data_IF_035585234768
#
_entry.id   IF_035585234768
#
_cell.length_a   1.000
_cell.length_b   1.000
_cell.length_c   1.000
_cell.angle_alpha   90.00
_cell.angle_beta   90.00
_cell.angle_gamma   90.00
#
_symmetry.space_group_name_H-M   'P 1'
#
loop_
_entity.id
_entity.type
_entity.pdbx_description
1 polymer ?
#
# COMPACT_ATOMS: atom_id res chain seq x y z
N UNK A 1 16.22 6.22 -19.08
CA UNK A 1 14.82 5.80 -18.86
C UNK A 1 14.90 5.02 -17.42
N UNK A 2 16.22 3.71 -18.19
CA UNK A 2 16.09 2.79 -17.04
C UNK A 2 16.54 3.09 -15.40
N UNK A 3 17.49 4.07 -15.74
CA UNK A 3 18.42 4.71 -14.42
C UNK A 3 17.06 5.19 -13.57
N UNK A 4 16.33 5.91 -14.10
CA UNK A 4 15.50 7.06 -13.15
C UNK A 4 14.14 6.04 -12.92
N UNK A 5 14.10 4.69 -12.69
CA UNK A 5 12.57 3.94 -12.28
C UNK A 5 13.52 2.85 -11.37
N UNK A 6 12.81 2.99 -9.97
CA UNK A 6 13.20 1.88 -9.11
C UNK A 6 11.72 0.79 -9.23
N UNK A 7 12.29 -0.36 -9.73
CA UNK A 7 10.67 -1.51 -9.56
C UNK A 7 10.84 -2.67 -8.54
N UNK A 8 9.95 -2.92 -8.04
CA UNK A 8 10.00 -3.91 -6.67
C UNK A 8 8.99 -5.05 -6.97
N UNK A 9 9.01 -6.06 -7.88
CA UNK A 9 7.80 -7.11 -8.03
C UNK A 9 7.21 -7.84 -6.81
N UNK A 10 6.39 -8.08 -6.97
CA UNK A 10 5.60 -9.05 -6.34
C UNK A 10 6.17 -10.51 -5.94
N UNK A 11 6.72 -10.90 -6.49
CA UNK A 11 7.64 -12.08 -7.12
C UNK A 11 9.10 -11.88 -7.36
N UNK A 12 10.18 -12.09 -6.15
CA UNK A 12 11.21 -12.26 -6.42
C UNK A 12 12.01 -13.11 -8.02
N UNK A 13 12.52 -12.58 -8.87
CA UNK A 13 13.31 -13.29 -9.54
C UNK A 13 14.26 -14.55 -9.52
N UNK A 14 13.89 -15.44 -9.74
CA UNK A 14 15.20 -16.81 -9.95
C UNK A 14 16.55 -16.33 -9.95
N UNK A 15 16.89 -15.70 -9.67
CA UNK A 15 18.10 -15.02 -9.70
C UNK A 15 18.92 -16.12 -8.87
N UNK A 16 20.25 -16.44 -10.09
CA UNK A 16 21.46 -17.63 -9.41
C UNK A 16 22.81 -16.67 -8.90
N UNK A 17 22.58 -15.33 -9.25
CA UNK A 17 23.94 -14.59 -8.52
C UNK A 17 24.08 -14.54 -7.30
N UNK A 18 25.12 -14.61 -6.53
CA UNK A 18 25.28 -14.03 -5.70
C UNK A 18 24.73 -12.68 -5.06
N UNK A 19 24.76 -12.59 -3.51
CA UNK A 19 24.00 -10.96 -3.36
C UNK A 19 25.22 -10.16 -3.51
N UNK A 20 26.60 -9.67 -3.43
CA UNK A 20 27.21 -8.55 -3.54
C UNK A 20 27.21 -8.72 -4.98
N UNK A 21 27.44 -9.65 -6.06
CA UNK A 21 27.35 -9.07 -7.39
C UNK A 21 26.16 -8.34 -7.62
N UNK A 22 24.95 -9.01 -7.30
CA UNK A 22 23.68 -8.44 -7.28
C UNK A 22 23.68 -6.71 -6.62
N UNK A 23 24.43 -6.57 -5.92
CA UNK A 23 24.12 -5.16 -5.54
C UNK A 23 25.12 -4.33 -6.14
N UNK A 24 26.58 -5.14 -6.73
CA UNK A 24 27.15 -4.24 -7.38
C UNK A 24 26.83 -3.78 -8.83
N UNK A 25 25.94 -5.04 -9.42
CA UNK A 25 25.02 -4.82 -10.72
C UNK A 25 24.38 -3.82 -10.75
N UNK A 26 23.64 -3.65 -9.50
CA UNK A 26 22.27 -2.79 -9.55
C UNK A 26 22.81 -1.38 -9.47
N UNK A 27 24.01 -1.38 -8.54
CA UNK A 27 24.48 -0.06 -8.54
C UNK A 27 24.85 0.67 -9.12
N UNK A 28 26.30 0.00 -10.31
CA UNK A 28 27.08 0.18 -11.24
C UNK A 28 25.91 0.46 -12.39
N UNK A 29 24.80 -0.21 -12.63
CA UNK A 29 23.65 -0.02 -13.45
C UNK A 29 23.13 1.43 -13.61
N UNK A 30 22.78 1.79 -12.07
CA UNK A 30 22.07 2.99 -12.16
C UNK A 30 23.37 3.93 -11.67
N UNK A 31 24.38 4.08 -11.64
CA UNK A 31 25.27 4.90 -11.07
C UNK A 31 24.64 5.43 -9.77
N UNK A 32 24.83 4.04 -8.96
CA UNK A 32 24.65 4.55 -7.28
C UNK A 32 25.73 4.16 -6.36
N UNK A 33 26.02 4.44 -5.33
CA UNK A 33 27.02 3.69 -4.55
C UNK A 33 26.04 2.74 -3.50
N UNK A 34 26.97 1.78 -3.97
CA UNK A 34 26.55 0.14 -3.17
C UNK A 34 26.39 0.43 -1.60
N UNK A 35 27.54 1.00 -1.04
CA UNK A 35 27.15 1.58 0.73
C UNK A 35 25.45 1.96 0.57
N UNK A 36 24.89 2.27 -0.27
CA UNK A 36 23.71 3.27 0.32
C UNK A 36 22.58 2.27 0.46
N UNK A 37 22.77 0.79 -0.65
CA UNK A 37 22.09 -0.61 -0.72
C UNK A 37 22.37 -1.14 0.51
N UNK A 38 23.30 -0.63 1.22
CA UNK A 38 23.97 -1.64 2.65
C UNK A 38 23.00 -1.25 3.73
N UNK A 39 23.34 0.38 4.02
CA UNK A 39 22.80 0.66 4.73
C UNK A 39 21.15 0.84 4.87
N UNK A 40 20.28 1.03 3.38
CA UNK A 40 18.76 0.90 3.37
C UNK A 40 18.55 -0.57 3.96
N UNK A 41 19.49 -1.53 3.50
CA UNK A 41 19.29 -3.23 3.47
C UNK A 41 19.13 -3.03 5.60
N UNK A 42 20.24 -2.65 6.00
CA UNK A 42 20.43 -2.90 7.33
C UNK A 42 19.22 -2.02 8.07
N UNK A 43 18.86 -0.89 7.38
CA UNK A 43 17.46 -0.55 8.12
C UNK A 43 16.48 -1.13 8.20
N UNK A 44 16.02 -1.86 7.00
CA UNK A 44 15.22 -3.16 6.86
C UNK A 44 15.32 -3.96 8.18
N UNK A 45 16.58 -4.12 8.72
CA UNK A 45 16.56 -5.33 9.56
C UNK A 45 17.49 -6.57 8.67
N UNK A 46 17.87 -6.39 7.47
CA UNK A 46 18.16 -7.44 6.90
C UNK A 46 19.87 -7.01 6.58
N UNK A 47 20.55 -7.77 7.46
CA UNK A 47 21.88 -8.08 7.84
C UNK A 47 22.77 -8.94 6.50
N UNK A 48 23.42 -8.10 5.83
CA UNK A 48 24.15 -8.17 4.35
C UNK A 48 25.58 -9.88 4.66
N UNK A 49 26.11 -9.21 5.67
CA UNK A 49 27.36 -9.74 5.82
C UNK A 49 27.14 -11.23 5.82
N UNK A 50 26.73 -12.31 6.29
CA UNK A 50 26.32 -13.84 6.36
C UNK A 50 26.20 -14.03 5.02
N UNK A 51 25.52 -13.22 4.34
CA UNK A 51 24.70 -13.58 3.42
C UNK A 51 25.44 -13.23 1.69
N UNK A 52 26.50 -12.48 1.42
CA UNK A 52 26.88 -11.47 0.50
C UNK A 52 27.13 -12.63 -0.59
N UNK A 53 27.79 -14.15 -0.31
CA UNK A 53 28.14 -14.96 -0.98
C UNK A 53 27.41 -16.00 -1.66
N UNK A 54 25.99 -16.09 -0.71
CA UNK A 54 24.83 -16.61 -1.13
C UNK A 54 24.33 -16.44 -2.45
N UNK A 55 23.87 -17.53 -2.88
CA UNK A 55 22.81 -16.82 -4.58
C UNK A 55 21.60 -15.97 -4.01
N UNK A 56 20.83 -15.54 -4.71
CA UNK A 56 19.80 -14.83 -4.12
C UNK A 56 18.60 -15.49 -4.28
N UNK A 57 18.52 -16.58 -5.09
CA UNK A 57 17.49 -17.45 -5.48
C UNK A 57 17.29 -18.45 -4.07
N UNK A 58 18.74 -19.03 -3.18
CA UNK A 58 18.57 -19.35 -2.15
C UNK A 58 17.87 -18.50 -0.38
N UNK A 59 17.85 -17.10 -0.91
CA UNK A 59 17.23 -16.32 0.36
C UNK A 59 15.84 -16.51 0.68
N UNK A 60 15.41 -16.32 1.96
CA UNK A 60 14.45 -16.66 2.22
C UNK A 60 13.10 -15.37 1.27
N UNK A 61 11.99 -15.68 1.55
CA UNK A 61 10.86 -14.59 0.76
C UNK A 61 11.18 -13.42 1.45
N UNK A 62 11.46 -13.19 3.35
CA UNK A 62 11.42 -11.98 3.62
C UNK A 62 12.73 -11.18 2.94
N UNK A 63 13.88 -12.08 3.31
CA UNK A 63 15.07 -11.02 2.69
C UNK A 63 15.22 -11.09 1.50
N UNK A 64 14.68 -11.38 0.63
CA UNK A 64 14.73 -11.50 -1.45
C UNK A 64 13.80 -10.05 -1.13
N UNK A 65 12.92 -9.80 -0.78
CA UNK A 65 11.63 -8.34 -0.26
C UNK A 65 12.45 -7.33 -0.09
N UNK A 66 13.18 -7.88 1.39
CA UNK A 66 13.83 -6.41 2.02
C UNK A 66 15.38 -6.12 1.05
N UNK A 67 15.62 -7.06 0.43
CA UNK A 67 17.14 -6.79 -0.37
C UNK A 67 16.21 -5.81 -1.67
N UNK A 68 15.40 -5.97 -2.40
CA UNK A 68 15.04 -5.65 -3.32
C UNK A 68 14.31 -4.48 -3.37
N UNK A 69 13.72 -4.44 -2.06
CA UNK A 69 13.19 -2.84 -1.39
C UNK A 69 14.83 -2.08 -1.55
N UNK A 70 16.16 -2.58 -0.70
CA UNK A 70 16.94 -2.08 -0.42
C UNK A 70 17.49 -1.13 -1.54
N UNK A 71 17.78 -2.27 -3.04
CA UNK A 71 18.21 -2.09 -4.40
C UNK A 71 17.40 -1.26 -4.64
N UNK A 72 15.65 -0.79 -4.87
CA UNK A 72 15.27 -0.29 -5.96
C UNK A 72 15.09 1.02 -4.77
N UNK A 73 15.14 1.72 -3.16
CA UNK A 73 15.34 2.69 -2.77
C UNK A 73 16.33 3.42 -2.70
N UNK A 74 17.92 2.30 -2.68
CA UNK A 74 18.73 2.90 -2.88
C UNK A 74 19.10 3.80 -4.62
N UNK A 75 18.19 3.53 -5.45
CA UNK A 75 18.80 4.63 -6.43
C UNK A 75 17.87 6.13 -6.22
N UNK A 76 19.14 6.80 -7.14
CA UNK A 76 18.06 8.34 -7.37
C UNK A 76 17.13 8.00 -8.26
N UNK A 77 16.22 7.61 -8.44
CA UNK A 77 14.57 7.15 -9.30
C UNK A 77 14.09 7.84 -8.81
N UNK A 78 13.41 9.04 -9.72
CA UNK A 78 12.00 9.40 -10.23
C UNK A 78 11.15 8.95 -10.12
N UNK A 79 11.15 7.76 -10.32
CA UNK A 79 9.66 7.07 -10.57
C UNK A 79 9.58 5.68 -9.56
N UNK A 80 8.73 4.99 -8.69
CA UNK A 80 8.76 3.81 -7.93
C UNK A 80 7.24 3.47 -8.56
N UNK A 81 7.51 2.09 -8.50
CA UNK A 81 6.52 0.89 -9.13
C UNK A 81 7.15 0.26 -8.12
N UNK A 82 5.64 -0.33 -7.76
CA UNK A 82 6.02 -1.09 -6.02
C UNK A 82 4.96 -1.79 -6.38
N UNK A 83 4.87 -3.14 -6.79
CA UNK A 83 3.76 -4.71 -6.87
C UNK A 83 4.03 -4.92 -5.46
N UNK A 84 2.58 -5.21 -4.15
CA UNK A 84 2.49 -5.60 -3.12
C UNK A 84 3.84 -5.69 -1.96
N UNK A 85 5.04 -4.72 -2.27
CA UNK A 85 6.07 -4.48 -1.79
C UNK A 85 5.81 -4.80 -0.67
N UNK A 86 5.09 -4.78 0.32
CA UNK A 86 5.08 -5.35 2.04
C UNK A 86 4.64 -6.80 2.77
N UNK A 87 3.93 -7.61 1.33
CA UNK A 87 3.16 -8.45 1.53
C UNK A 87 4.41 -9.63 2.49
N UNK A 88 5.47 -9.74 1.87
CA UNK A 88 6.36 -10.44 2.57
C UNK A 88 7.29 -10.12 3.66
N UNK A 89 6.68 -9.02 4.06
CA UNK A 89 7.66 -8.38 5.51
C UNK A 89 7.16 -8.60 6.25
N UNK A 90 7.90 -9.08 7.64
CA UNK A 90 7.41 -8.87 8.98
C UNK A 90 7.45 -7.27 9.28
N UNK A 91 6.34 -7.58 10.52
CA UNK A 91 5.94 -5.84 11.26
C UNK A 91 7.10 -4.99 11.67
N UNK A 92 7.94 -5.25 11.44
CA UNK A 92 8.94 -4.09 11.75
C UNK A 92 9.45 -3.51 10.69
N UNK A 93 10.07 -4.40 9.62
CA UNK A 93 10.48 -4.25 8.63
C UNK A 93 9.47 -3.18 7.52
N UNK A 94 7.93 -3.45 7.63
CA UNK A 94 6.85 -3.06 7.52
C UNK A 94 6.83 -1.83 7.65
N UNK A 95 6.78 -1.41 9.21
CA UNK A 95 6.63 0.03 9.67
C UNK A 95 7.94 0.64 9.04
N UNK A 96 9.25 0.23 9.19
CA UNK A 96 10.61 0.77 8.66
C UNK A 96 10.25 1.60 7.28
N UNK A 97 10.23 0.72 6.23
CA UNK A 97 9.81 0.32 4.47
C UNK A 97 8.54 1.73 4.43
N UNK A 98 7.29 1.28 5.05
CA UNK A 98 6.61 2.85 5.07
C UNK A 98 6.88 4.23 5.66
N UNK A 99 7.93 4.18 6.52
CA UNK A 99 9.05 5.37 7.65
C UNK A 99 9.91 6.03 6.08
N UNK A 100 10.90 4.74 5.32
CA UNK A 100 11.19 4.97 4.06
C UNK A 100 11.08 5.37 2.69
N UNK A 101 9.48 5.21 2.76
CA UNK A 101 8.54 5.49 1.48
C UNK A 101 8.24 7.26 1.89
N UNK A 102 7.99 7.78 3.06
CA UNK A 102 7.50 9.05 3.71
C UNK A 102 8.57 9.83 3.47
N UNK A 103 9.63 9.42 3.84
CA UNK A 103 10.86 10.30 3.75
C UNK A 103 10.94 10.37 2.29
N UNK A 104 10.87 10.16 1.10
CA UNK A 104 10.87 10.37 -0.23
C UNK A 104 9.49 11.01 -1.02
N UNK A 105 8.79 10.95 -0.35
CA UNK A 105 7.11 11.43 -1.18
C UNK A 105 7.65 12.73 -1.42
N UNK A 106 7.91 13.40 -1.36
CA UNK A 106 8.32 14.72 -2.19
C UNK A 106 9.05 14.74 -3.30
N UNK A 107 9.26 13.75 -3.07
CA UNK A 107 10.97 13.76 -4.56
C UNK A 107 10.39 12.93 -5.32
N UNK A 108 9.53 12.10 -5.63
CA UNK A 108 9.56 10.69 -5.96
C UNK A 108 8.36 10.37 -5.92
N UNK A 109 8.08 10.11 -7.63
CA UNK A 109 6.31 9.67 -7.74
C UNK A 109 6.53 7.88 -7.89
N UNK A 110 5.58 7.39 -6.57
CA UNK A 110 4.97 6.14 -6.36
C UNK A 110 4.13 5.67 -6.70
N UNK A 111 4.41 4.57 -7.43
CA UNK A 111 2.77 3.56 -7.78
C UNK A 111 3.23 2.24 -7.11
N UNK A 112 2.07 2.24 -6.47
CA UNK A 112 2.29 0.72 -5.43
C UNK A 112 0.91 0.32 -5.73
N UNK A 113 0.61 -0.83 -5.90
CA UNK A 113 -0.10 -2.07 -5.79
C UNK A 113 -0.20 -2.17 -4.08
N UNK A 114 -1.51 -2.32 -3.95
CA UNK A 114 -1.62 -3.49 -2.43
C UNK A 114 -3.21 -3.33 -2.10
N UNK A 115 -3.19 -4.46 -1.57
CA UNK A 115 -5.06 -4.99 -1.04
C UNK A 115 -5.14 -4.32 0.29
N UNK A 116 -3.97 -3.92 0.93
CA UNK A 116 -4.00 -3.17 2.37
C UNK A 116 -4.01 -1.65 2.45
N UNK A 117 -5.63 -1.12 2.07
CA UNK A 117 -5.24 0.56 1.77
C UNK A 117 -4.75 1.05 3.35
N UNK A 118 -5.69 0.66 4.10
CA UNK A 118 -5.09 1.02 5.47
C UNK A 118 -3.54 1.55 5.73
N UNK A 119 -2.89 0.62 5.30
CA UNK A 119 -1.16 0.51 5.40
C UNK A 119 -0.31 1.84 4.39
N UNK A 120 -0.86 1.78 3.52
CA UNK A 120 -0.74 3.09 2.62
C UNK A 120 -1.30 4.42 2.95
N UNK A 121 -2.37 4.40 3.48
CA UNK A 121 -3.20 5.74 3.36
C UNK A 121 -2.78 6.68 3.80
N UNK A 122 -1.79 7.10 4.13
CA UNK A 122 -0.98 8.13 4.67
C UNK A 122 -0.19 8.82 4.06
N UNK A 123 0.64 7.63 2.55
CA UNK A 123 1.33 8.29 1.69
C UNK A 123 0.28 8.58 0.10
N UNK A 124 -0.38 8.36 0.28
CA UNK A 124 -1.05 8.07 -1.32
C UNK A 124 -1.47 9.48 -1.16
N UNK A 125 -1.64 9.94 -2.62
CA UNK A 125 -2.54 11.17 -2.71
C UNK A 125 -3.09 10.93 -3.95
N UNK A 126 -3.43 9.94 -4.34
CA UNK A 126 -4.54 9.32 -5.46
C UNK A 126 -4.70 8.08 -5.00
N UNK A 127 -6.09 7.91 -5.21
CA UNK A 127 -6.25 5.67 -5.44
C UNK A 127 -7.11 5.67 -6.50
N UNK A 128 -6.44 4.29 -6.85
CA UNK A 128 -7.21 4.36 -8.17
C UNK A 128 -7.72 2.31 -8.17
N UNK A 129 -9.06 2.20 -7.97
CA UNK A 129 -9.58 0.70 -7.90
C UNK A 129 -9.38 0.23 -9.18
N UNK A 130 -9.43 -1.03 -9.33
CA UNK A 130 -9.32 -2.17 -10.73
C UNK A 130 -10.24 -3.29 -10.24
N UNK A 131 -11.47 -3.13 -10.86
CA UNK A 131 -12.37 -4.85 -10.89
C UNK A 131 -12.29 -5.29 -12.21
N UNK A 132 -12.36 -6.38 -13.01
CA UNK A 132 -12.51 -7.16 -13.80
C UNK A 132 -11.77 -6.47 -15.14
N UNK A 133 -10.54 -5.92 -14.64
CA UNK A 133 -9.45 -4.90 -15.74
C UNK A 133 -9.78 -3.62 -16.03
N UNK A 134 -11.18 -3.30 -14.99
CA UNK A 134 -11.49 -1.67 -15.42
C UNK A 134 -11.19 -0.88 -14.68
N UNK A 135 -10.94 0.34 -14.62
CA UNK A 135 -10.80 0.93 -13.17
C UNK A 135 -12.06 1.70 -13.20
N UNK A 136 -12.55 1.37 -11.88
CA UNK A 136 -14.16 1.50 -11.07
C UNK A 136 -14.12 2.64 -9.94
N UNK A 137 -12.59 3.04 -9.90
CA UNK A 137 -12.70 4.38 -8.89
C UNK A 137 -11.31 5.12 -9.34
N UNK A 138 -11.31 6.31 -9.70
CA UNK A 138 -10.06 6.91 -9.58
C UNK A 138 -9.92 8.34 -8.88
N UNK A 139 -9.78 8.26 -7.80
CA UNK A 139 -10.27 9.56 -6.59
C UNK A 139 -8.71 10.15 -6.34
N UNK A 140 -8.85 11.20 -6.14
CA UNK A 140 -7.79 12.13 -5.58
C UNK A 140 -7.44 12.21 -3.78
N UNK A 141 -7.01 12.09 -2.81
CA UNK A 141 -7.44 12.08 -1.79
C UNK A 141 -6.93 13.72 -1.31
N UNK A 142 -7.60 14.76 -1.36
CA UNK A 142 -7.20 15.83 -0.87
C UNK A 142 -6.61 16.40 -0.08
N UNK A 143 -5.45 17.40 -0.14
CA UNK A 143 -4.55 17.05 1.16
C UNK A 143 -5.36 17.86 2.42
N UNK A 144 -6.17 17.85 2.34
CA UNK A 144 -7.30 18.52 3.45
C UNK A 144 -7.95 17.81 4.36
N UNK A 145 -7.93 16.17 3.49
CA UNK A 145 -9.07 15.38 4.30
C UNK A 145 -7.82 14.57 5.53
N UNK A 146 -8.11 15.14 6.74
CA UNK A 146 -7.30 14.25 7.47
C UNK A 146 -7.72 12.59 7.82
N UNK A 147 -6.72 11.77 6.91
CA UNK A 147 -6.67 10.56 7.06
C UNK A 147 -6.92 9.99 8.41
N UNK A 148 -6.47 10.71 9.64
CA UNK A 148 -6.70 10.70 10.79
C UNK A 148 -8.13 11.02 11.66
N UNK A 149 -8.76 11.60 10.73
CA UNK A 149 -10.25 11.99 10.54
C UNK A 149 -11.16 10.68 10.93
N UNK A 150 -12.58 11.11 12.02
CA UNK A 150 -13.32 10.42 11.86
C UNK A 150 -14.94 10.98 11.25
N UNK A 151 -14.91 10.51 9.87
CA UNK A 151 -15.66 11.02 9.65
C UNK A 151 -17.84 10.55 9.70
N UNK A 152 -18.38 11.35 10.31
CA UNK A 152 -19.85 10.79 10.48
C UNK A 152 -20.59 10.52 9.30
N UNK A 153 -21.23 9.43 9.08
CA UNK A 153 -21.84 9.21 8.17
C UNK A 153 -23.58 8.39 8.39
N UNK A 154 -24.26 8.82 7.54
CA UNK A 154 -25.72 8.71 7.81
C UNK A 154 -26.24 8.17 6.01
N UNK A 155 -26.85 6.88 6.60
CA UNK A 155 -27.46 6.03 5.32
C UNK A 155 -29.08 5.73 5.64
N UNK A 156 -29.73 6.30 4.62
CA UNK A 156 -31.31 5.73 4.26
C UNK A 156 -31.39 4.99 3.01
N UNK A 157 -32.14 3.35 3.29
CA UNK A 157 -32.59 2.71 2.46
C UNK A 157 -33.96 3.10 2.02
N UNK A 158 -33.97 2.47 1.08
CA UNK A 158 -35.45 3.07 0.43
C UNK A 158 -36.76 1.43 1.16
N UNK A 159 -35.79 0.50 1.51
CA UNK A 159 -36.68 -0.75 1.90
C UNK A 159 -35.38 -1.76 3.19
N UNK A 160 -35.93 -2.19 3.94
CA UNK A 160 -34.80 -3.09 4.86
C UNK A 160 -34.52 -4.03 4.20
N UNK A 161 -33.39 -4.55 4.42
CA UNK A 161 -32.50 -5.60 3.76
C UNK A 161 -31.51 -5.90 4.41
N UNK A 162 -31.80 -7.77 5.24
CA UNK A 162 -31.00 -8.04 6.18
C UNK A 162 -29.44 -8.20 5.97
N UNK A 163 -29.22 -8.35 4.15
CA UNK A 163 -27.47 -8.37 3.67
C UNK A 163 -27.43 -7.07 4.19
N UNK A 164 -27.84 -5.82 3.91
CA UNK A 164 -27.58 -4.43 4.33
C UNK A 164 -27.18 -4.44 5.95
N UNK A 165 -28.14 -4.77 7.15
CA UNK A 165 -27.74 -4.50 7.96
C UNK A 165 -26.77 -5.53 8.62
N UNK A 166 -26.97 -6.43 8.23
CA UNK A 166 -25.47 -6.99 8.37
C UNK A 166 -23.96 -6.33 8.23
N UNK A 167 -24.23 -5.81 7.15
CA UNK A 167 -23.11 -4.95 6.74
C UNK A 167 -22.83 -3.64 7.78
N UNK A 168 -23.44 -2.92 7.66
CA UNK A 168 -24.08 -2.04 8.57
C UNK A 168 -23.35 -2.17 10.32
N UNK A 169 -23.84 -3.20 11.02
CA UNK A 169 -23.90 -3.48 11.97
C UNK A 169 -21.94 -4.00 12.04
N UNK A 170 -21.07 -4.35 10.65
CA UNK A 170 -19.98 -4.79 10.86
C UNK A 170 -19.00 -3.55 11.11
N UNK A 171 -19.74 -2.86 10.63
CA UNK A 171 -18.89 -1.34 10.64
C UNK A 171 -19.46 -0.40 11.68
N UNK A 172 -20.13 -1.08 12.81
CA UNK A 172 -20.76 -0.27 13.96
C UNK A 172 -21.65 0.89 13.95
N UNK A 173 -22.21 0.50 12.69
CA UNK A 173 -23.60 1.62 12.49
C UNK A 173 -24.57 0.88 13.85
N UNK A 174 -25.49 2.57 14.17
CA UNK A 174 -26.28 2.33 14.76
C UNK A 174 -27.73 2.21 13.60
N UNK A 175 -28.45 1.49 14.05
CA UNK A 175 -29.85 1.65 13.67
C UNK A 175 -30.87 2.53 14.19
N UNK A 176 -31.30 3.70 13.46
CA UNK A 176 -31.93 4.65 14.42
C UNK A 176 -33.50 4.29 14.48
N UNK A 177 -34.20 3.01 14.55
CA UNK A 177 -35.40 2.18 15.25
C UNK A 177 -36.10 1.93 14.00
N UNK A 178 -35.80 2.29 12.64
CA UNK A 178 -36.51 1.63 11.59
C UNK A 178 -36.44 0.74 10.65
N UNK A 179 -35.02 0.47 10.43
CA UNK A 179 -34.10 -0.69 9.82
C UNK A 179 -33.90 0.18 8.29
N UNK A 180 -34.13 1.49 8.26
CA UNK A 180 -34.16 2.06 7.11
C UNK A 180 -33.20 2.96 6.60
N UNK A 181 -33.01 3.64 8.20
CA UNK A 181 -31.80 4.86 8.53
C UNK A 181 -30.52 3.98 9.56
N UNK A 182 -29.21 4.60 8.82
CA UNK A 182 -28.02 3.94 9.85
C UNK A 182 -27.39 5.10 9.91
N UNK A 183 -26.95 5.39 11.09
CA UNK A 183 -25.70 6.33 12.04
C UNK A 183 -24.38 5.55 12.34
N UNK A 184 -23.54 6.09 12.20
CA UNK A 184 -22.18 5.79 12.37
C UNK A 184 -20.88 6.83 12.35
N UNK A 185 -19.62 6.25 12.30
CA UNK A 185 -18.47 7.36 11.86
C UNK A 185 -17.90 5.90 11.26
N UNK A 186 -16.96 6.46 10.12
CA UNK A 186 -16.15 6.15 9.11
C UNK A 186 -14.60 6.72 9.14
N UNK A 187 -13.77 5.37 10.01
CA UNK A 187 -12.50 5.85 10.08
C UNK A 187 -12.02 6.42 8.72
N UNK A 188 -11.02 7.57 8.95
CA UNK A 188 -10.67 8.01 7.38
C UNK A 188 -9.34 7.40 6.43
N UNK A 189 -8.76 5.98 6.82
CA UNK A 189 -8.59 4.75 6.81
C UNK A 189 -9.15 4.18 5.96
N UNK A 190 -10.38 3.97 6.49
CA UNK A 190 -11.36 2.97 5.87
C UNK A 190 -12.88 3.19 5.00
N UNK A 191 -12.24 4.76 5.36
CA UNK A 191 -13.06 5.81 4.34
C UNK A 191 -13.39 4.68 2.50
N UNK A 192 -12.36 4.77 2.45
CA UNK A 192 -12.69 3.89 0.59
C UNK A 192 -13.26 2.81 0.80
N UNK A 193 -12.48 1.76 1.80
CA UNK A 193 -13.41 0.20 1.98
C UNK A 193 -14.86 0.65 1.70
N UNK A 194 -15.05 1.48 2.88
CA UNK A 194 -16.57 1.62 3.64
C UNK A 194 -17.83 2.39 2.06
N UNK A 195 -17.18 2.92 1.19
CA UNK A 195 -17.54 3.22 0.09
C UNK A 195 -17.18 2.68 -1.10
N UNK A 196 -16.22 1.22 -1.16
CA UNK A 196 -16.11 0.15 -1.46
C UNK A 196 -17.36 -0.54 -1.31
N UNK A 197 -17.68 -1.10 -0.18
CA UNK A 197 -18.82 -1.93 0.47
C UNK A 197 -20.21 -1.13 0.21
N UNK A 198 -20.05 0.22 0.36
CA UNK A 198 -21.88 1.10 0.33
C UNK A 198 -22.46 1.03 -1.27
N UNK A 199 -20.81 1.13 -2.12
CA UNK A 199 -21.61 0.69 -3.70
C UNK A 199 -21.88 -0.78 -4.34
N UNK A 200 -22.35 -1.53 -3.43
CA UNK A 200 -23.04 -2.73 -3.48
C UNK A 200 -23.93 -2.51 -3.45
N UNK A 201 -24.66 -1.31 -2.66
CA UNK A 201 -25.78 -1.55 -2.42
C UNK A 201 -26.58 -0.30 -3.05
N UNK A 202 -26.01 0.32 -4.15
CA UNK A 202 -26.23 1.74 -4.64
C UNK A 202 -27.84 1.56 -4.80
N UNK A 203 -28.24 0.60 -5.80
CA UNK A 203 -29.90 0.77 -5.95
C UNK A 203 -30.78 0.80 -4.66
N UNK A 204 -30.10 0.46 -3.78
CA UNK A 204 -31.01 0.71 -2.46
C UNK A 204 -30.88 1.67 -1.56
N UNK A 205 -29.86 2.33 -1.51
CA UNK A 205 -29.57 3.63 -1.12
C UNK A 205 -30.25 4.93 -1.48
N UNK A 206 -31.00 5.55 -0.79
CA UNK A 206 -31.98 6.74 -1.14
C UNK A 206 -31.44 8.03 -0.84
N UNK A 207 -30.39 8.15 0.67
CA UNK A 207 -29.63 9.11 0.95
C UNK A 207 -28.20 8.61 1.42
N UNK A 208 -27.08 9.39 1.33
CA UNK A 208 -26.35 9.02 1.97
C UNK A 208 -24.93 10.28 2.23
N UNK A 209 -25.07 10.78 2.91
CA UNK A 209 -24.18 11.86 3.62
C UNK A 209 -22.81 11.07 4.57
N UNK A 210 -21.86 12.03 4.23
CA UNK A 210 -20.34 11.53 4.95
C UNK A 210 -19.64 12.82 5.08
N UNK A 211 -19.58 13.37 6.35
CA UNK A 211 -18.98 14.19 6.61
C UNK A 211 -17.86 14.28 7.52
#
# INVERSE_FOLDING_TARGET
>A
VLGSIGFVPQLPPPLKMPVAQLIDFSAALCGTDPARIHELAQRLGLELAPILTRPFVKLSGGMKQKLLIAIALGREAKVLVMDEPAANLDPEARKIFFELLAERQQDVTMLISSHRLNEVSALVNRVIEMDMGKVVLDDRVADDVSLSGQFACRITIKRSEPAFAKAMQAWQFRDLGNGLEWEGTVPGPDRLRFMGMTSRYVALISDYSLE
#
